data_IF_447084623879
#
_entry.id   IF_447084623879
#
_cell.length_a   1.000
_cell.length_b   1.000
_cell.length_c   1.000
_cell.angle_alpha   90.00
_cell.angle_beta   90.00
_cell.angle_gamma   90.00
#
_symmetry.space_group_name_H-M   'P 1'
#
loop_
_entity.id
_entity.type
_entity.pdbx_description
1 polymer ?
#
# COMPACT_ATOMS: atom_id res chain seq x y z
N UNK A 1 -0.80 -2.22 23.22
CA UNK A 1 -1.29 -0.55 24.14
C UNK A 1 -2.07 0.31 23.87
N UNK A 2 -2.93 -0.11 22.64
CA UNK A 2 -4.02 0.83 22.40
C UNK A 2 -5.57 0.61 22.63
N UNK A 3 -5.22 -0.83 22.99
CA UNK A 3 -6.84 -1.12 24.27
C UNK A 3 -6.98 -0.64 26.06
N UNK A 4 -5.70 0.04 26.19
CA UNK A 4 -6.20 0.13 27.18
C UNK A 4 -6.72 1.86 27.23
N UNK A 5 -6.42 2.51 26.25
CA UNK A 5 -7.15 3.64 25.99
C UNK A 5 -8.78 4.00 26.14
N UNK A 6 -9.07 3.13 25.59
CA UNK A 6 -10.42 2.91 25.21
C UNK A 6 -11.01 1.85 26.10
N UNK A 7 -10.48 1.50 27.28
CA UNK A 7 -11.07 0.78 28.91
C UNK A 7 -10.86 2.10 29.39
N UNK A 8 -10.33 2.89 30.03
CA UNK A 8 -10.15 3.96 30.57
C UNK A 8 -11.63 4.82 30.69
N UNK A 9 -11.34 5.07 28.92
CA UNK A 9 -12.06 6.08 28.72
C UNK A 9 -13.88 5.48 29.00
N UNK A 10 -13.95 4.35 29.21
CA UNK A 10 -15.01 3.24 29.14
C UNK A 10 -15.70 3.85 30.55
N UNK A 11 -14.81 3.55 31.49
CA UNK A 11 -14.58 3.50 33.03
C UNK A 11 -15.11 4.68 33.51
N UNK A 12 -14.48 5.90 32.65
CA UNK A 12 -14.89 7.53 33.16
C UNK A 12 -16.29 7.41 32.94
N UNK A 13 -16.53 7.26 31.88
CA UNK A 13 -18.15 7.71 31.18
C UNK A 13 -19.00 6.92 31.52
N UNK A 14 -18.65 5.82 31.61
CA UNK A 14 -20.07 4.73 32.50
C UNK A 14 -19.77 3.84 33.53
N UNK A 15 -18.90 4.35 34.93
CA UNK A 15 -18.83 3.97 35.51
C UNK A 15 -17.79 2.72 35.78
N UNK A 16 -17.31 2.56 37.04
CA UNK A 16 -16.17 0.73 37.06
C UNK A 16 -17.71 -0.34 37.29
N UNK A 17 -18.83 0.14 37.26
CA UNK A 17 -19.61 -1.30 36.99
C UNK A 17 -20.40 -1.56 35.76
N UNK A 18 -20.12 -0.41 34.73
CA UNK A 18 -20.75 -1.27 33.47
C UNK A 18 -20.21 -2.43 33.42
N UNK A 19 -21.10 -3.27 32.38
CA UNK A 19 -20.87 -4.32 31.94
C UNK A 19 -19.88 -4.04 30.45
N UNK A 20 -18.46 -4.69 30.74
CA UNK A 20 -17.46 -4.42 30.00
C UNK A 20 -18.24 -4.91 28.59
N UNK A 21 -18.08 -4.32 27.22
CA UNK A 21 -18.50 -4.70 26.11
C UNK A 21 -17.00 -4.68 25.20
N UNK A 22 -16.50 -6.21 25.29
CA UNK A 22 -15.20 -6.59 24.82
C UNK A 22 -15.25 -6.59 23.73
N UNK A 23 -15.22 -5.40 23.02
CA UNK A 23 -15.20 -5.42 21.12
C UNK A 23 -14.71 -6.51 20.70
N UNK A 24 -14.09 -7.60 20.65
CA UNK A 24 -13.09 -8.36 20.01
C UNK A 24 -13.14 -7.81 18.59
N UNK A 25 -11.75 -6.70 18.17
CA UNK A 25 -11.50 -6.99 16.88
C UNK A 25 -10.91 -7.90 16.20
N UNK A 26 -12.07 -8.53 15.66
CA UNK A 26 -11.37 -9.83 14.87
C UNK A 26 -10.58 -9.40 13.94
N UNK A 27 -8.88 -9.68 13.87
CA UNK A 27 -8.12 -9.09 12.35
C UNK A 27 -8.76 -9.93 11.24
N UNK A 28 -9.26 -9.30 10.01
CA UNK A 28 -8.94 -9.64 9.22
C UNK A 28 -8.75 -10.66 8.63
N UNK A 29 -9.10 -12.39 8.03
CA UNK A 29 -8.45 -13.28 7.48
C UNK A 29 -8.34 -12.58 6.06
N UNK A 30 -6.73 -13.58 5.45
CA UNK A 30 -6.04 -13.18 4.62
C UNK A 30 -7.19 -12.94 3.37
N UNK A 31 -7.81 -13.56 3.71
CA UNK A 31 -9.28 -13.90 2.03
C UNK A 31 -9.72 -12.30 2.00
N UNK A 32 -9.96 -11.86 2.96
CA UNK A 32 -10.67 -10.74 3.10
C UNK A 32 -9.71 -9.18 2.88
N UNK A 33 -8.09 -9.72 3.45
CA UNK A 33 -7.10 -8.89 2.89
C UNK A 33 -6.41 -8.54 1.33
N UNK A 34 -6.50 -9.83 1.30
CA UNK A 34 -6.70 -9.60 -0.57
C UNK A 34 -7.60 -9.69 -1.43
N UNK A 35 -9.00 -9.48 -0.96
CA UNK A 35 -9.74 -8.47 -1.74
C UNK A 35 -9.72 -7.25 -1.31
N UNK A 36 -9.45 -6.69 -0.29
CA UNK A 36 -9.35 -5.59 0.20
C UNK A 36 -8.88 -4.81 -0.70
N UNK A 37 -7.32 -5.28 -1.05
CA UNK A 37 -5.88 -4.93 -1.74
C UNK A 37 -6.13 -4.77 -3.17
N UNK A 38 -6.60 -3.49 -3.94
CA UNK A 38 -6.54 -2.92 -4.57
C UNK A 38 -5.73 -2.00 -5.44
N UNK A 39 -5.55 -2.11 -6.07
CA UNK A 39 -4.48 -0.83 -7.15
C UNK A 39 -5.29 0.61 -7.24
N UNK A 40 -5.79 1.14 -6.17
CA UNK A 40 -6.10 2.54 -6.17
C UNK A 40 -5.51 3.84 -6.83
N UNK A 41 -6.31 4.58 -7.44
CA UNK A 41 -5.78 5.62 -7.94
C UNK A 41 -6.11 6.61 -7.69
N UNK A 42 -7.72 6.78 -6.95
CA UNK A 42 -8.17 8.39 -6.63
C UNK A 42 -8.16 8.20 -5.02
N UNK A 43 -7.77 8.93 -4.58
CA UNK A 43 -7.85 9.28 -2.72
C UNK A 43 -8.40 10.22 -2.27
N UNK A 44 -8.90 10.15 -1.34
CA UNK A 44 -9.66 11.00 -0.20
C UNK A 44 -8.61 12.12 -0.08
N UNK A 45 -9.05 13.23 -0.34
CA UNK A 45 -7.66 14.22 -0.14
C UNK A 45 -7.97 14.99 1.56
N UNK A 46 -9.21 14.91 1.96
CA UNK A 46 -9.43 15.21 3.40
C UNK A 46 -9.05 14.15 4.31
N UNK A 47 -8.38 13.02 4.13
CA UNK A 47 -8.09 12.25 5.13
C UNK A 47 -6.38 12.43 4.96
N UNK A 48 -6.07 12.13 6.19
CA UNK A 48 -3.99 12.16 6.55
C UNK A 48 -3.83 11.04 6.59
N UNK A 49 -2.74 10.54 6.05
CA UNK A 49 -1.88 9.05 6.48
C UNK A 49 -0.55 9.19 7.79
N UNK A 50 -0.72 8.82 8.76
CA UNK A 50 0.31 9.37 9.37
C UNK A 50 1.62 8.53 9.55
N UNK A 51 2.56 9.18 9.86
CA UNK A 51 3.71 8.94 9.64
C UNK A 51 3.92 7.38 10.65
N UNK A 52 2.90 6.95 11.79
CA UNK A 52 2.96 5.91 12.34
C UNK A 52 2.49 4.75 11.96
N UNK A 53 1.58 4.96 10.79
CA UNK A 53 0.65 4.05 10.01
C UNK A 53 1.69 3.73 8.95
N UNK A 54 2.84 4.72 8.32
CA UNK A 54 3.58 4.24 7.76
C UNK A 54 4.77 3.66 7.92
N UNK A 55 5.31 4.04 9.13
CA UNK A 55 6.26 2.77 10.09
C UNK A 55 5.62 1.63 10.61
N UNK A 56 4.08 1.36 10.38
CA UNK A 56 3.64 0.54 11.03
C UNK A 56 3.63 -0.81 9.61
N UNK A 57 3.50 -0.06 8.59
CA UNK A 57 3.30 -0.88 6.92
C UNK A 57 4.67 -1.16 6.99
N UNK A 58 5.74 -0.21 7.19
CA UNK A 58 7.08 -0.54 6.88
C UNK A 58 7.47 -1.73 7.62
N UNK A 59 7.20 -2.24 8.64
CA UNK A 59 7.72 -2.62 9.50
C UNK A 59 7.08 -4.53 9.24
N UNK A 60 6.43 -5.09 8.37
CA UNK A 60 6.25 -6.58 8.06
C UNK A 60 7.58 -6.63 7.36
N UNK A 61 8.36 -5.95 6.61
CA UNK A 61 9.58 -6.17 5.78
C UNK A 61 10.92 -6.62 6.94
N UNK A 62 10.72 -6.37 8.13
CA UNK A 62 11.52 -7.42 9.14
C UNK A 62 11.27 -9.01 9.82
N UNK A 63 9.89 -8.74 8.99
CA UNK A 63 9.34 -10.20 9.06
C UNK A 63 9.77 -11.39 7.88
N UNK A 64 9.79 -10.89 7.25
CA UNK A 64 9.95 -11.16 4.92
C UNK A 64 11.54 -11.87 4.87
N UNK A 65 11.18 -13.24 4.30
CA UNK A 65 12.01 -13.27 3.68
C UNK A 65 12.63 -12.46 2.36
N UNK A 66 14.27 -13.18 2.18
CA UNK A 66 14.92 -12.63 1.41
C UNK A 66 15.51 -13.11 0.62
N UNK A 67 16.14 -13.44 -0.81
CA UNK A 67 16.96 -14.42 -1.57
C UNK A 67 18.25 -13.91 -0.94
N UNK A 68 18.58 -15.21 -0.51
CA UNK A 68 20.13 -14.98 0.27
C UNK A 68 20.07 -14.56 1.72
N UNK A 69 18.89 -14.04 2.15
CA UNK A 69 18.76 -13.25 3.25
C UNK A 69 19.70 -11.80 2.97
N UNK A 70 19.63 -11.57 1.96
CA UNK A 70 20.42 -10.35 1.37
C UNK A 70 20.03 -9.12 1.99
N UNK A 71 18.55 -8.86 2.49
CA UNK A 71 17.59 -7.78 2.96
C UNK A 71 18.04 -6.47 2.08
N UNK A 72 18.77 -6.84 1.03
CA UNK A 72 18.90 -5.44 0.33
C UNK A 72 17.71 -4.40 -0.09
N UNK A 73 16.85 -4.11 0.70
CA UNK A 73 15.43 -3.45 0.29
C UNK A 73 15.84 -1.97 1.65
N UNK A 74 15.78 -0.85 1.17
CA UNK A 74 15.68 0.47 1.84
C UNK A 74 14.73 1.24 1.99
N UNK A 75 13.97 1.33 2.79
CA UNK A 75 12.37 2.57 2.77
C UNK A 75 12.73 3.98 3.46
N UNK A 76 11.91 4.73 2.82
CA UNK A 76 11.94 6.31 3.05
C UNK A 76 10.82 6.61 3.41
N UNK A 77 9.74 6.79 3.96
CA UNK A 77 8.26 7.23 4.30
C UNK A 77 8.45 8.78 4.15
N UNK A 78 7.36 8.83 3.31
CA UNK A 78 7.42 10.51 2.95
C UNK A 78 5.50 11.11 3.04
N UNK A 79 4.81 12.06 4.45
CA UNK A 79 3.82 12.32 4.42
C UNK A 79 3.73 13.24 4.83
N UNK A 80 2.31 14.12 4.63
CA UNK A 80 1.70 15.49 4.89
C UNK A 80 1.50 15.61 6.45
N UNK A 81 2.07 14.76 7.09
CA UNK A 81 1.98 14.64 8.63
C UNK A 81 3.10 15.48 9.22
N UNK A 82 3.16 16.53 10.07
CA UNK A 82 3.98 17.98 10.21
C UNK A 82 3.98 17.75 11.44
N UNK A 83 3.33 16.94 12.20
CA UNK A 83 3.77 16.98 13.81
C UNK A 83 4.18 15.75 14.70
N UNK A 84 4.84 14.60 13.66
CA UNK A 84 5.80 13.55 14.47
C UNK A 84 6.91 13.43 13.73
N UNK A 85 7.83 13.74 14.33
CA UNK A 85 9.40 12.86 14.33
C UNK A 85 9.76 12.34 12.85
N UNK A 86 11.15 12.81 12.86
CA UNK A 86 12.23 11.93 12.43
C UNK A 86 11.53 11.64 10.49
N UNK A 87 11.75 11.90 9.69
CA UNK A 87 11.56 11.97 8.37
C UNK A 87 9.81 11.97 8.05
N UNK A 88 9.69 13.17 8.59
CA UNK A 88 8.13 13.96 7.93
C UNK A 88 9.05 14.82 6.38
N UNK A 89 8.85 14.52 5.47
CA UNK A 89 9.07 15.31 4.66
C UNK A 89 8.04 16.46 4.56
N UNK A 90 8.50 17.69 4.42
CA UNK A 90 7.28 18.94 4.22
C UNK A 90 6.17 18.68 3.28
N UNK A 91 5.18 19.73 3.68
CA UNK A 91 4.42 19.95 2.12
C UNK A 91 4.79 20.03 1.09
N UNK A 92 6.02 20.62 0.88
CA UNK A 92 6.63 20.98 -0.10
C UNK A 92 7.10 19.41 -0.75
N UNK A 93 7.92 18.74 0.10
CA UNK A 93 8.89 17.37 -0.50
C UNK A 93 7.81 16.63 -0.78
N UNK A 94 6.20 16.51 -0.30
CA UNK A 94 5.11 15.77 -0.85
C UNK A 94 4.68 16.05 -2.04
N UNK A 95 4.51 17.66 -1.87
CA UNK A 95 4.04 18.16 -3.22
C UNK A 95 4.71 17.98 -4.44
N UNK A 96 6.39 17.83 -4.15
CA UNK A 96 7.07 17.83 -5.33
C UNK A 96 7.16 16.27 -5.87
N UNK A 97 7.20 15.74 -4.81
CA UNK A 97 6.86 13.89 -5.19
C UNK A 97 5.72 13.79 -5.98
N UNK A 98 4.60 14.36 -5.56
CA UNK A 98 3.18 14.18 -6.18
C UNK A 98 3.94 14.31 -7.90
N UNK A 99 4.41 15.58 -8.22
CA UNK A 99 4.38 16.26 -9.44
C UNK A 99 5.69 15.43 -10.15
N UNK A 100 6.21 14.53 -9.34
CA UNK A 100 7.34 13.46 -10.41
C UNK A 100 6.67 12.56 -10.66
N UNK A 101 5.45 12.15 -9.31
CA UNK A 101 4.77 10.50 -10.03
C UNK A 101 3.62 10.16 -10.41
N UNK A 102 2.86 11.70 -10.95
CA UNK A 102 2.03 11.94 -11.24
C UNK A 102 1.83 13.04 -12.54
N UNK A 103 0.89 13.08 -13.05
CA UNK A 103 0.29 13.95 -14.45
C UNK A 103 -1.51 14.74 -13.77
N UNK A 104 -1.72 15.58 -14.12
CA UNK A 104 -2.83 16.10 -14.12
C UNK A 104 -3.93 15.19 -15.19
N UNK A 105 -5.27 14.85 -15.16
CA UNK A 105 -5.52 15.19 -13.54
C UNK A 105 -5.56 14.08 -12.63
N UNK A 106 -4.57 13.54 -12.62
CA UNK A 106 -4.38 12.16 -11.74
C UNK A 106 -3.53 12.84 -10.65
N UNK A 107 -2.90 13.45 -10.41
CA UNK A 107 -2.34 14.74 -9.79
C UNK A 107 -2.90 14.77 -8.28
N UNK A 108 -3.92 15.71 -9.18
CA UNK A 108 -5.13 16.25 -7.93
C UNK A 108 -6.12 14.90 -7.00
N UNK A 109 -6.11 14.30 -7.93
CA UNK A 109 -6.79 12.74 -6.89
C UNK A 109 -5.41 11.69 -6.38
N UNK A 110 -4.25 11.66 -6.40
CA UNK A 110 -3.54 11.03 -6.14
C UNK A 110 -2.97 10.92 -4.39
N UNK A 111 -2.68 9.71 -3.98
CA UNK A 111 -2.22 9.72 -2.59
C UNK A 111 -1.29 11.17 -2.07
N UNK A 112 -1.19 11.37 -0.59
CA UNK A 112 -0.76 12.42 -0.06
C UNK A 112 0.25 11.58 1.31
N UNK A 113 0.78 10.31 0.62
CA UNK A 113 1.30 9.58 2.16
C UNK A 113 2.29 8.70 0.83
N UNK A 114 3.21 8.34 1.09
CA UNK A 114 4.18 7.43 0.43
C UNK A 114 5.22 6.97 1.14
N UNK A 115 5.54 5.63 0.55
CA UNK A 115 6.77 4.82 1.11
C UNK A 115 7.62 4.64 -0.37
N UNK A 116 8.98 5.07 -0.27
CA UNK A 116 9.98 5.09 -1.51
C UNK A 116 10.69 3.99 -1.11
N UNK A 117 10.65 2.91 -2.02
CA UNK A 117 12.09 1.31 -2.00
C UNK A 117 12.97 2.20 -2.42
N UNK A 118 14.09 1.54 -1.83
CA UNK A 118 15.64 1.78 -2.51
C UNK A 118 16.02 0.35 -2.38
N UNK A 119 17.04 0.13 -3.55
CA UNK A 119 17.43 -1.09 -3.36
C UNK A 119 19.29 -0.60 -2.95
N UNK A 120 20.01 -1.38 -1.90
CA UNK A 120 21.52 -1.16 -2.28
C UNK A 120 22.27 -2.14 -2.60
N UNK A 121 21.59 -2.84 -3.80
CA UNK A 121 22.48 -2.86 -5.04
C UNK A 121 21.74 -3.34 -6.11
N UNK A 122 22.29 -3.49 -7.35
CA UNK A 122 21.91 -3.31 -8.40
C UNK A 122 20.45 -3.82 -8.97
N UNK A 123 19.32 -3.86 -9.59
CA UNK A 123 18.25 -4.37 -9.84
C UNK A 123 18.64 -6.31 -10.99
N UNK A 124 18.35 -7.13 -10.28
CA UNK A 124 18.16 -8.08 -10.61
C UNK A 124 16.94 -8.91 -10.68
N UNK A 125 16.77 -10.28 -10.97
CA UNK A 125 15.96 -11.10 -10.57
C UNK A 125 15.46 -11.13 -9.48
N UNK A 126 16.24 -11.39 -7.86
CA UNK A 126 16.17 -11.74 -6.95
C UNK A 126 15.55 -10.84 -6.18
N UNK A 127 16.35 -9.69 -6.88
CA UNK A 127 15.98 -8.56 -5.96
C UNK A 127 14.27 -7.71 -6.43
N UNK A 128 13.85 -8.22 -7.85
CA UNK A 128 12.29 -7.68 -8.50
C UNK A 128 11.68 -8.40 -7.30
N UNK A 129 11.79 -10.32 -7.29
CA UNK A 129 11.54 -11.26 -6.63
C UNK A 129 10.85 -10.49 -4.98
N UNK A 130 12.08 -9.84 -4.29
CA UNK A 130 11.78 -9.51 -2.89
C UNK A 130 10.98 -7.73 -2.75
N UNK A 131 11.69 -7.64 -3.83
CA UNK A 131 10.41 -6.27 -4.00
C UNK A 131 9.15 -6.95 -4.21
N UNK A 132 8.55 -7.39 -4.99
CA UNK A 132 7.16 -7.78 -5.15
C UNK A 132 6.91 -8.66 -3.81
N UNK A 133 7.46 -9.15 -2.91
CA UNK A 133 7.18 -9.85 -1.78
C UNK A 133 7.23 -8.80 -0.43
N UNK A 134 7.61 -7.78 -0.83
CA UNK A 134 8.06 -6.34 0.21
C UNK A 134 6.29 -5.41 -0.06
N UNK A 135 6.18 -5.65 -1.33
CA UNK A 135 5.12 -4.45 -1.59
C UNK A 135 4.07 -5.67 -1.37
N UNK A 136 3.82 -6.40 -1.70
CA UNK A 136 2.29 -6.94 -1.72
C UNK A 136 2.32 -7.13 -0.12
N UNK A 137 3.04 -7.33 0.71
CA UNK A 137 3.04 -7.55 2.23
C UNK A 137 2.82 -5.86 2.57
N UNK A 138 3.49 -5.24 2.64
CA UNK A 138 3.17 -3.86 2.81
C UNK A 138 1.93 -3.30 2.52
N UNK A 139 0.91 -3.44 1.50
CA UNK A 139 -0.18 -3.37 0.82
C UNK A 139 -1.23 -3.98 1.43
N UNK A 140 -0.98 -5.19 2.03
CA UNK A 140 -1.71 -6.42 2.91
C UNK A 140 -1.87 -5.49 3.87
N UNK A 141 -1.00 -5.00 4.60
CA UNK A 141 -0.71 -4.01 6.13
C UNK A 141 -1.87 -3.17 5.93
N UNK A 142 -1.31 -2.06 4.98
CA UNK A 142 -2.44 -0.93 5.12
C UNK A 142 -3.71 -1.76 4.46
N UNK A 143 -4.08 -2.69 3.71
CA UNK A 143 -5.07 -3.00 4.02
C UNK A 143 -6.05 -3.23 5.48
N UNK A 144 -4.96 -4.18 6.33
CA UNK A 144 -5.22 -4.26 7.51
C UNK A 144 -5.82 -3.15 8.52
N UNK A 145 -5.08 -2.28 8.04
CA UNK A 145 -4.93 -0.67 9.02
C UNK A 145 -6.49 0.11 8.28
N UNK A 146 -7.09 -0.66 7.01
CA UNK A 146 -8.29 -0.09 6.70
C UNK A 146 -7.84 0.82 5.40
N UNK A 147 -6.57 1.07 4.97
CA UNK A 147 -5.78 1.59 4.17
C UNK A 147 -6.04 1.52 2.93
N UNK A 148 -5.30 1.75 1.48
CA UNK A 148 -5.32 1.62 0.15
C UNK A 148 -3.99 1.67 -0.19
N UNK A 149 -3.67 0.87 -1.38
CA UNK A 149 -2.33 1.75 -1.82
C UNK A 149 -2.25 1.03 -3.38
N UNK A 150 -1.08 1.87 -3.97
CA UNK A 150 -0.94 1.43 -5.57
C UNK A 150 0.42 1.64 -5.81
N UNK A 151 0.98 0.95 -6.25
CA UNK A 151 2.30 -0.02 -6.83
C UNK A 151 2.78 0.71 -7.52
N UNK A 152 4.42 1.82 -7.82
CA UNK A 152 4.30 2.35 -8.92
C UNK A 152 5.65 1.61 -9.06
N UNK A 153 6.12 0.89 -10.16
CA UNK A 153 7.62 0.72 -10.64
C UNK A 153 7.99 1.63 -11.77
N UNK A 154 6.79 2.33 -12.79
CA UNK A 154 7.80 3.44 -13.61
C UNK A 154 7.61 4.48 -12.65
N UNK A 155 8.67 4.34 -12.15
CA UNK A 155 9.62 6.09 -11.71
C UNK A 155 10.60 6.67 -11.82
N UNK A 156 10.30 8.20 -12.22
CA UNK A 156 11.74 8.92 -12.55
C UNK A 156 12.61 8.77 -11.81
N UNK A 157 13.85 7.96 -11.48
CA UNK A 157 15.00 7.49 -10.48
C UNK A 157 15.60 8.86 -10.14
N UNK A 158 15.97 9.45 -11.27
CA UNK A 158 16.37 10.71 -11.21
C UNK A 158 15.83 11.83 -10.45
N UNK A 159 14.57 12.30 -10.90
CA UNK A 159 13.93 13.11 -9.82
C UNK A 159 13.58 12.68 -8.46
N UNK A 160 13.51 11.09 -8.06
CA UNK A 160 13.18 11.27 -6.76
C UNK A 160 14.30 11.35 -6.14
N UNK A 161 15.77 11.28 -6.79
CA UNK A 161 17.15 11.05 -6.49
C UNK A 161 17.39 12.68 -5.82
N UNK A 162 17.06 13.34 -7.08
CA UNK A 162 17.55 14.59 -6.68
C UNK A 162 16.65 15.47 -5.25
N UNK A 163 15.29 15.01 -5.24
CA UNK A 163 14.10 15.43 -4.71
C UNK A 163 14.65 14.97 -2.83
N UNK A 164 15.21 13.74 -2.51
CA UNK A 164 15.59 13.18 -1.56
C UNK A 164 17.11 12.98 -0.72
N UNK A 165 17.67 13.05 -1.94
CA UNK A 165 19.64 12.56 -2.13
C UNK A 165 19.46 10.97 -2.08
N UNK A 166 20.39 10.34 -2.45
CA UNK A 166 20.29 8.93 -2.76
C UNK A 166 21.91 9.17 -1.58
N UNK A 167 22.05 8.53 -0.51
CA UNK A 167 23.48 8.34 -0.19
C UNK A 167 23.92 7.20 -0.82
N UNK A 168 25.47 7.25 -0.80
CA UNK A 168 26.06 6.38 -1.87
C UNK A 168 25.28 4.63 -1.69
N UNK A 169 25.22 4.60 -3.11
CA UNK A 169 24.91 3.19 -3.45
C UNK A 169 23.29 2.91 -3.17
N UNK A 170 21.98 3.95 -3.11
CA UNK A 170 20.84 3.61 -2.53
C UNK A 170 20.21 3.89 -4.29
N UNK A 171 19.33 3.01 -4.88
CA UNK A 171 19.08 3.39 -6.54
C UNK A 171 17.12 3.22 -5.62
N UNK A 172 16.25 4.27 -6.21
CA UNK A 172 15.02 3.97 -6.22
C UNK A 172 14.39 2.77 -7.12
N UNK A 173 13.31 1.86 -6.26
CA UNK A 173 13.21 0.84 -6.92
C UNK A 173 11.80 1.04 -7.32
N UNK A 174 10.99 1.22 -6.65
CA UNK A 174 9.53 1.01 -6.36
C UNK A 174 9.05 2.92 -5.65
N UNK A 175 7.82 3.06 -5.51
CA UNK A 175 6.92 3.81 -4.39
C UNK A 175 5.81 3.51 -4.14
N UNK A 176 5.05 3.27 -3.33
CA UNK A 176 4.21 2.58 -2.65
C UNK A 176 3.10 4.03 -2.18
N UNK A 177 2.08 4.66 -2.96
CA UNK A 177 1.18 5.30 -2.75
C UNK A 177 0.18 4.80 -1.83
N UNK A 178 -0.26 5.66 -0.42
CA UNK A 178 -0.79 5.19 0.19
C UNK A 178 -1.82 6.16 0.79
N UNK A 179 -3.07 5.77 0.90
CA UNK A 179 -4.29 6.67 1.24
C UNK A 179 -5.69 5.63 1.44
N UNK A 180 -6.46 6.67 1.51
CA UNK A 180 -7.88 6.13 1.83
C UNK A 180 -8.37 5.87 0.31
N UNK A 181 -9.02 5.05 -0.30
CA UNK A 181 -9.51 5.20 -1.97
C UNK A 181 -10.74 6.01 -1.68
N UNK A 182 -10.95 7.02 -3.11
CA UNK A 182 -12.11 7.75 -3.31
C UNK A 182 -13.07 6.80 -3.97
N UNK A 183 -12.30 5.55 -4.54
CA UNK A 183 -13.04 4.69 -5.54
C UNK A 183 -13.05 3.35 -5.00
N UNK A 184 -14.35 3.12 -5.90
CA UNK A 184 -14.53 1.54 -5.61
C UNK A 184 -13.99 0.62 -6.97
N UNK A 185 -13.25 -0.98 -6.48
CA UNK A 185 -12.64 -1.13 -7.33
C UNK A 185 -13.67 -2.88 -7.18
N UNK A 186 -13.96 -3.36 -8.17
CA UNK A 186 -14.29 -4.72 -8.13
C UNK A 186 -13.76 -5.48 -9.15
N UNK A 187 -13.64 -6.84 -8.66
CA UNK A 187 -12.74 -8.37 -9.34
C UNK A 187 -14.54 -8.57 -10.33
N UNK A 188 -14.19 -8.82 -11.47
CA UNK A 188 -14.91 -9.63 -11.99
C UNK A 188 -14.70 -11.10 -12.32
N UNK A 189 -14.96 -12.07 -12.29
CA UNK A 189 -14.64 -13.02 -12.83
C UNK A 189 -14.57 -13.40 -14.08
N UNK A 190 -14.09 -14.33 -14.53
CA UNK A 190 -13.77 -14.13 -16.63
C UNK A 190 -14.42 -15.91 -16.42
N UNK A 191 -14.96 -16.06 -17.05
CA UNK A 191 -15.68 -17.79 -17.40
C UNK A 191 -14.30 -17.62 -18.41
N UNK A 192 -14.03 -19.65 -17.73
CA UNK A 192 -13.33 -20.54 -18.42
C UNK A 192 -13.80 -21.15 -19.80
N UNK A 193 -14.74 -20.73 -19.98
CA UNK A 193 -15.69 -21.39 -21.30
C UNK A 193 -15.13 -20.61 -22.78
N UNK A 194 -14.90 -19.48 -22.65
CA UNK A 194 -14.94 -17.96 -23.67
C UNK A 194 -13.84 -19.19 -24.32
N UNK A 195 -14.73 -19.05 -25.53
CA UNK A 195 -14.25 -19.28 -26.74
C UNK A 195 -13.04 -18.73 -27.49
N UNK A 196 -12.94 -17.24 -27.23
CA UNK A 196 -12.12 -16.49 -27.63
C UNK A 196 -10.99 -16.02 -26.46
N UNK A 197 -10.07 -14.96 -26.92
CA UNK A 197 -8.85 -14.85 -25.67
C UNK A 197 -9.47 -13.60 -24.77
N UNK A 198 -9.71 -14.27 -23.41
CA UNK A 198 -10.43 -13.46 -22.44
C UNK A 198 -9.85 -11.54 -22.70
N UNK A 199 -10.62 -11.04 -23.25
CA UNK A 199 -10.33 -9.37 -22.40
C UNK A 199 -10.26 -9.15 -20.51
N UNK A 200 -8.90 -9.04 -20.48
CA UNK A 200 -8.26 -8.78 -19.09
C UNK A 200 -8.42 -7.25 -18.76
N UNK A 201 -8.25 -6.75 -19.84
CA UNK A 201 -8.35 -5.03 -19.91
C UNK A 201 -9.02 -4.67 -18.63
N UNK A 202 -8.71 -3.77 -17.48
CA UNK A 202 -9.54 -3.12 -16.57
C UNK A 202 -10.48 -1.65 -17.56
N UNK A 203 -11.87 -1.72 -16.66
CA UNK A 203 -12.47 -0.41 -17.28
C UNK A 203 -13.45 0.38 -16.40
N UNK A 204 -13.77 1.36 -16.39
CA UNK A 204 -14.63 1.69 -15.58
C UNK A 204 -16.18 2.01 -16.09
N UNK A 205 -17.42 1.84 -15.59
CA UNK A 205 -18.50 1.82 -15.73
C UNK A 205 -19.34 2.25 -14.42
N UNK A 206 -20.29 3.01 -15.05
CA UNK A 206 -21.04 3.58 -13.57
C UNK A 206 -19.71 4.27 -12.77
N UNK A 207 -19.01 4.56 -12.54
CA UNK A 207 -17.98 5.56 -11.44
C UNK A 207 -17.04 4.34 -10.63
N UNK A 208 -17.89 2.78 -10.99
CA UNK A 208 -16.92 2.11 -10.60
C UNK A 208 -15.96 1.28 -11.67
N UNK A 209 -14.53 0.99 -11.04
CA UNK A 209 -14.02 0.50 -11.85
C UNK A 209 -13.73 -1.19 -11.63
N UNK A 210 -13.63 -1.83 -12.89
CA UNK A 210 -13.86 -3.45 -12.83
C UNK A 210 -12.51 -3.56 -13.34
N UNK A 211 -12.07 -5.14 -12.98
CA UNK A 211 -10.61 -5.87 -12.69
C UNK A 211 -11.24 -7.22 -13.27
N UNK A 212 -11.29 -7.77 -14.42
CA UNK A 212 -11.28 -9.05 -14.77
C UNK A 212 -10.22 -9.88 -13.94
N UNK A 213 -10.42 -10.69 -14.28
CA UNK A 213 -9.92 -12.16 -13.43
C UNK A 213 -10.18 -13.46 -13.38
N UNK A 214 -9.10 -13.96 -13.88
CA UNK A 214 -9.04 -15.56 -14.43
C UNK A 214 -9.48 -16.53 -13.38
N UNK A 215 -10.53 -17.61 -13.90
CA UNK A 215 -10.71 -18.12 -12.44
C UNK A 215 -9.91 -19.58 -12.38
N UNK A 216 -10.22 -19.86 -10.75
CA UNK A 216 -9.07 -21.65 -10.92
C UNK A 216 -8.45 -22.21 -11.88
N UNK A 217 -9.82 -22.81 -12.68
CA UNK A 217 -9.52 -23.48 -13.74
C UNK A 217 -8.76 -23.12 -15.46
N UNK A 218 -8.62 -22.00 -15.33
CA UNK A 218 -7.71 -21.28 -16.04
C UNK A 218 -6.10 -21.29 -16.03
N UNK A 219 -5.77 -20.71 -14.29
CA UNK A 219 -5.12 -20.98 -13.92
C UNK A 219 -4.16 -21.84 -13.21
N UNK A 220 -4.93 -22.65 -12.91
CA UNK A 220 -4.20 -23.93 -12.26
C UNK A 220 -3.84 -25.30 -13.54
N UNK A 221 -2.62 -25.25 -13.68
CA UNK A 221 -2.42 -26.45 -15.04
C UNK A 221 -2.75 -27.74 -14.23
N UNK A 222 -3.64 -28.57 -15.14
CA UNK A 222 -3.78 -30.02 -15.20
C UNK A 222 -2.46 -30.69 -15.38
N UNK A 223 -2.28 -32.01 -14.46
CA UNK A 223 -0.77 -32.71 -14.18
C UNK A 223 -1.65 -33.74 -15.76
N UNK A 224 -0.44 -33.92 -16.44
CA UNK A 224 -0.76 -34.68 -17.55
C UNK A 224 -0.70 -36.20 -17.12
#
# INVERSE_FOLDING_TARGET
MADNYLEKRYEEVFGSGARKVTVKHSTPSLNTLLVKNRSIRRYRQDFIVTGEQLRTIVEVNVKLGSAMNRQALRFRIVADDAEGEVNAASADKVNALRDILFREPARSESARAYIIVYSTIPEERYIDIDLGISLQSMALKAAELGLNCLIKGNIDKEGLSSLFGTGDGLEPVAVLCVGKAAESVFLKPVPADSSDEPDLKPYTKEGVHYVPKLQMDTILLSNP
#
